data_IF_241911937544
#
_entry.id   IF_241911937544
#
_cell.length_a   1.000
_cell.length_b   1.000
_cell.length_c   1.000
_cell.angle_alpha   90.00
_cell.angle_beta   90.00
_cell.angle_gamma   90.00
#
_symmetry.space_group_name_H-M   'P 1'
#
loop_
_entity.id
_entity.type
_entity.pdbx_description
1 polymer ?
#
# COMPACT_ATOMS: atom_id res chain seq x y z
N UNK A 1 16.90 9.55 21.74
CA UNK A 1 17.74 10.01 20.16
C UNK A 1 16.79 9.53 19.58
N UNK A 2 16.44 9.88 18.28
CA UNK A 2 15.92 9.91 17.10
C UNK A 2 16.34 9.10 15.95
N UNK A 3 16.15 7.87 15.42
CA UNK A 3 17.00 7.18 14.63
C UNK A 3 16.18 7.12 13.41
N UNK A 4 16.47 7.48 12.00
CA UNK A 4 15.28 7.23 10.77
C UNK A 4 16.20 6.53 10.41
N UNK A 5 15.45 5.72 9.63
CA UNK A 5 16.05 4.63 8.16
C UNK A 5 15.29 4.67 6.81
N UNK A 6 15.69 4.91 5.58
CA UNK A 6 15.43 4.82 4.63
C UNK A 6 15.58 3.59 4.02
N UNK A 7 15.00 2.41 3.16
CA UNK A 7 15.30 1.21 2.53
C UNK A 7 14.42 1.55 1.20
N UNK A 8 15.46 0.96 0.45
CA UNK A 8 14.61 1.07 -0.91
C UNK A 8 14.35 -0.69 -1.19
N UNK A 9 13.27 -1.23 -2.17
CA UNK A 9 12.99 -2.17 -2.26
C UNK A 9 12.41 -3.09 -3.17
N UNK A 10 12.77 -3.99 -4.06
CA UNK A 10 12.39 -3.95 -5.36
C UNK A 10 11.61 -5.66 -5.64
N UNK A 11 10.61 -6.11 -6.22
CA UNK A 11 9.94 -7.56 -5.76
C UNK A 11 9.59 -7.59 -7.41
N UNK A 12 9.84 -9.06 -8.25
CA UNK A 12 9.23 -9.29 -9.12
C UNK A 12 7.60 -9.76 -9.44
N UNK A 13 7.45 -8.87 -10.26
CA UNK A 13 5.68 -9.43 -10.74
C UNK A 13 5.58 -10.20 -11.63
N UNK A 14 4.55 -11.35 -11.08
CA UNK A 14 4.01 -12.36 -12.07
C UNK A 14 3.91 -11.56 -13.81
N UNK A 15 4.17 -12.21 -14.69
CA UNK A 15 4.06 -11.51 -15.79
C UNK A 15 2.22 -11.42 -16.54
N UNK A 16 1.78 -11.72 -15.39
CA UNK A 16 -0.12 -11.82 -15.88
C UNK A 16 -0.34 -10.08 -15.08
N UNK A 17 0.14 -9.77 -14.44
CA UNK A 17 -0.16 -8.51 -13.76
C UNK A 17 -0.47 -7.04 -14.64
N UNK A 18 -1.24 -6.75 -15.35
CA UNK A 18 -1.53 -5.30 -15.97
C UNK A 18 -2.27 -4.27 -15.42
N UNK A 19 -1.92 -2.97 -14.81
CA UNK A 19 -2.15 -1.80 -14.52
C UNK A 19 -2.57 -0.97 -15.51
N UNK A 20 -3.87 -1.08 -15.77
CA UNK A 20 -4.10 0.36 -17.22
C UNK A 20 -3.38 -0.79 -18.33
N UNK A 21 -3.08 0.12 -19.50
CA UNK A 21 -2.37 0.11 -20.03
C UNK A 21 -0.73 -0.62 -20.18
N UNK A 22 0.05 -0.58 -18.88
CA UNK A 22 0.90 -0.78 -18.64
C UNK A 22 1.49 -2.12 -18.13
N UNK A 23 2.31 -2.72 -18.20
CA UNK A 23 2.63 -4.56 -17.63
C UNK A 23 3.79 -3.74 -17.15
N UNK A 24 3.56 -3.89 -15.49
CA UNK A 24 4.80 -3.99 -14.86
C UNK A 24 5.77 -5.29 -14.53
N UNK A 25 6.80 -5.33 -15.01
CA UNK A 25 8.11 -6.19 -14.48
C UNK A 25 8.30 -6.46 -13.01
N UNK A 26 7.95 -5.28 -12.43
CA UNK A 26 8.92 -5.00 -10.94
C UNK A 26 8.04 -4.06 -9.97
N UNK A 27 7.65 -4.46 -8.87
CA UNK A 27 7.32 -3.48 -7.87
C UNK A 27 8.27 -2.95 -7.24
N UNK A 28 8.37 -2.03 -7.25
CA UNK A 28 9.15 -0.69 -6.50
C UNK A 28 8.95 0.25 -5.41
N UNK A 29 9.38 0.37 -4.35
CA UNK A 29 9.18 1.25 -3.48
C UNK A 29 10.31 1.29 -2.05
N UNK A 30 9.55 1.83 -0.79
CA UNK A 30 10.68 2.35 0.18
C UNK A 30 10.13 1.55 1.54
N UNK A 31 10.49 1.77 2.48
CA UNK A 31 10.44 1.90 3.91
C UNK A 31 11.30 2.64 4.44
N UNK A 32 10.61 3.20 5.49
CA UNK A 32 10.73 4.31 6.41
C UNK A 32 10.66 3.65 7.92
N UNK A 33 11.84 3.40 8.44
CA UNK A 33 11.87 2.97 9.88
C UNK A 33 12.15 4.10 10.99
N UNK A 34 11.17 4.38 12.00
CA UNK A 34 11.55 5.30 12.85
C UNK A 34 11.81 5.24 14.00
N UNK A 35 12.61 5.42 15.00
CA UNK A 35 12.97 4.49 16.45
C UNK A 35 13.20 6.10 16.71
N UNK A 36 12.69 6.25 17.95
CA UNK A 36 12.83 7.16 19.11
C UNK A 36 12.54 6.57 20.89
N UNK A 37 13.99 5.86 21.48
CA UNK A 37 14.33 5.22 22.50
C UNK A 37 13.90 3.90 22.09
N UNK A 38 13.04 3.25 22.86
CA UNK A 38 12.78 1.71 22.50
C UNK A 38 11.74 1.56 21.36
N UNK A 39 11.05 2.58 21.47
CA UNK A 39 9.62 2.37 20.39
C UNK A 39 10.69 2.57 18.79
N UNK A 40 9.60 1.79 17.86
CA UNK A 40 9.71 2.02 16.76
C UNK A 40 8.77 1.84 15.71
N UNK A 41 8.57 2.54 14.57
CA UNK A 41 7.34 2.39 13.64
C UNK A 41 7.94 2.24 11.85
N UNK A 42 7.25 1.33 11.49
CA UNK A 42 7.88 0.90 9.98
C UNK A 42 6.50 1.97 9.09
N UNK A 43 6.82 2.34 7.95
CA UNK A 43 5.87 3.10 6.68
C UNK A 43 6.22 2.08 5.38
N UNK A 44 5.39 2.18 4.69
CA UNK A 44 5.37 1.73 3.11
C UNK A 44 5.49 2.62 2.69
N UNK A 45 6.42 3.49 1.35
CA UNK A 45 6.16 4.06 0.43
C UNK A 45 6.16 3.66 -1.02
N UNK A 46 4.94 3.58 -1.63
CA UNK A 46 4.75 2.42 -2.79
C UNK A 46 4.22 3.07 -3.94
N UNK A 47 4.53 4.39 -4.51
CA UNK A 47 3.95 5.35 -5.30
C UNK A 47 3.83 4.43 -6.95
N UNK A 48 2.40 4.05 -7.94
CA UNK A 48 2.19 3.20 -8.75
C UNK A 48 2.25 3.79 -10.21
N UNK A 49 3.62 3.08 -10.59
CA UNK A 49 3.78 3.91 -11.92
C UNK A 49 2.66 4.10 -12.91
N UNK A 50 1.78 4.99 -13.20
CA UNK A 50 0.78 5.13 -14.10
C UNK A 50 -0.55 5.67 -13.64
N UNK A 51 -0.42 5.30 -12.31
CA UNK A 51 -1.56 5.96 -11.70
C UNK A 51 -1.11 6.76 -10.37
N UNK A 52 0.10 6.84 -9.41
CA UNK A 52 0.37 7.73 -8.28
C UNK A 52 0.70 9.34 -9.53
N UNK A 53 0.59 10.18 -9.10
CA UNK A 53 1.18 11.41 -9.59
C UNK A 53 2.74 11.45 -9.77
N UNK A 54 3.12 11.29 -8.22
CA UNK A 54 4.68 11.07 -7.76
C UNK A 54 5.40 9.71 -8.39
N UNK A 55 6.46 9.94 -8.90
CA UNK A 55 8.01 9.64 -9.04
C UNK A 55 8.23 8.82 -7.64
N UNK A 56 8.68 7.09 -7.84
CA UNK A 56 9.28 6.93 -6.93
C UNK A 56 10.62 7.76 -6.40
N UNK A 57 11.60 8.41 -7.34
CA UNK A 57 12.76 9.20 -7.25
C UNK A 57 12.22 10.37 -6.46
N UNK A 58 11.12 11.19 -6.85
CA UNK A 58 10.63 12.27 -6.01
C UNK A 58 10.19 11.72 -4.95
N UNK A 59 9.67 11.10 -4.65
CA UNK A 59 9.12 10.24 -3.00
C UNK A 59 10.52 9.74 -2.25
N UNK A 60 11.46 9.43 -2.86
CA UNK A 60 12.15 9.06 -2.37
C UNK A 60 13.15 10.60 -1.66
N UNK A 61 13.09 11.51 -2.58
CA UNK A 61 13.86 12.69 -2.62
C UNK A 61 12.90 13.35 -1.24
N UNK A 62 11.58 13.54 -1.11
CA UNK A 62 10.72 14.09 -0.05
C UNK A 62 11.18 13.14 1.16
N UNK A 63 11.32 11.59 1.27
CA UNK A 63 11.28 11.21 2.43
C UNK A 63 12.10 11.28 2.78
N UNK A 64 13.76 11.73 2.19
CA UNK A 64 15.01 11.72 2.80
C UNK A 64 15.29 13.13 3.62
N UNK A 65 14.67 13.90 2.83
CA UNK A 65 14.60 15.41 2.90
C UNK A 65 13.70 15.33 4.48
N UNK A 66 13.03 14.55 4.94
CA UNK A 66 11.48 15.02 5.76
C UNK A 66 12.05 14.03 7.01
N UNK A 67 12.66 12.77 6.42
CA UNK A 67 13.47 11.89 7.71
C UNK A 67 14.75 12.88 7.99
N UNK A 68 15.44 12.87 7.18
CA UNK A 68 16.46 14.08 8.28
C UNK A 68 16.07 14.86 8.85
N UNK A 69 15.24 16.10 8.72
CA UNK A 69 14.55 17.04 10.05
C UNK A 69 14.15 16.37 10.67
N UNK A 70 13.24 15.32 10.93
CA UNK A 70 12.95 14.66 12.23
C UNK A 70 13.90 13.91 12.41
N UNK A 71 15.04 13.77 12.33
CA UNK A 71 16.07 12.92 13.12
C UNK A 71 17.11 14.05 13.73
N UNK A 72 16.96 15.27 13.21
CA UNK A 72 17.40 16.54 13.70
C UNK A 72 17.43 17.31 14.97
N UNK A 73 15.48 16.86 14.92
CA UNK A 73 14.63 17.07 16.30
C UNK A 73 13.56 17.97 15.98
N UNK A 74 13.58 18.13 14.23
CA UNK A 74 12.19 18.90 14.26
C UNK A 74 10.85 17.96 13.94
N UNK A 75 9.71 18.44 13.76
CA UNK A 75 8.65 17.97 13.63
C UNK A 75 8.10 18.75 12.05
N UNK A 76 8.99 17.92 11.05
CA UNK A 76 8.24 18.72 9.67
C UNK A 76 6.94 18.14 9.46
N UNK A 77 6.32 19.05 8.54
CA UNK A 77 5.28 18.57 8.09
C UNK A 77 5.07 17.38 6.86
N UNK A 78 4.22 17.09 7.06
CA UNK A 78 4.04 16.11 6.24
C UNK A 78 4.20 16.29 4.51
N UNK A 79 4.98 15.68 3.93
CA UNK A 79 5.21 15.62 2.44
C UNK A 79 3.99 15.57 1.43
N UNK A 80 3.70 16.83 0.22
CA UNK A 80 2.70 16.94 -0.23
C UNK A 80 2.62 15.34 -1.47
N UNK A 81 3.32 14.63 -1.25
CA UNK A 81 3.28 13.27 -2.25
C UNK A 81 2.76 12.88 -1.49
N UNK A 82 1.41 12.27 -2.02
CA UNK A 82 0.57 11.19 -1.20
C UNK A 82 1.27 10.04 -0.44
N UNK A 83 2.09 9.10 -1.48
CA UNK A 83 2.63 7.96 -0.94
C UNK A 83 3.45 8.00 0.28
N UNK A 84 4.45 9.12 -0.09
CA UNK A 84 5.11 9.64 1.30
C UNK A 84 4.47 9.72 2.85
N UNK A 85 3.66 11.07 2.33
CA UNK A 85 2.65 11.20 3.72
C UNK A 85 2.30 10.04 4.16
N UNK A 86 1.54 9.06 3.23
CA UNK A 86 1.33 7.89 4.27
C UNK A 86 2.20 7.21 4.93
N UNK A 87 3.17 6.70 4.63
CA UNK A 87 4.06 5.95 5.12
C UNK A 87 4.43 6.68 6.26
N UNK A 88 5.15 7.94 6.11
CA UNK A 88 5.18 8.69 7.19
C UNK A 88 4.18 8.54 8.74
N UNK A 89 2.80 9.11 7.53
CA UNK A 89 1.89 8.90 8.99
C UNK A 89 1.52 7.10 9.63
N UNK A 90 2.00 6.46 8.98
CA UNK A 90 2.22 5.26 9.68
C UNK A 90 3.13 4.62 10.31
N UNK A 91 4.12 5.05 10.09
CA UNK A 91 5.74 4.85 10.78
C UNK A 91 5.25 5.68 12.41
N UNK A 92 5.31 6.83 12.12
CA UNK A 92 4.55 7.76 13.16
C UNK A 92 3.18 7.33 13.90
N UNK A 93 2.48 6.75 13.82
CA UNK A 93 0.87 5.75 13.95
C UNK A 93 1.75 4.22 14.86
N UNK A 94 2.77 3.52 14.17
CA UNK A 94 2.72 3.01 15.00
C UNK A 94 4.27 3.46 15.94
N UNK A 95 4.89 4.46 15.95
CA UNK A 95 5.46 4.67 16.70
C UNK A 95 5.15 5.34 18.32
N UNK A 96 3.62 5.78 17.97
CA UNK A 96 3.42 5.98 19.18
C UNK A 96 2.50 5.17 19.83
N UNK A 97 2.40 4.13 18.87
CA UNK A 97 1.59 3.02 20.05
C UNK A 97 0.12 3.22 19.53
N UNK A 98 -0.44 4.01 18.46
CA UNK A 98 -1.92 4.19 17.82
C UNK A 98 -2.31 2.84 17.42
N UNK A 99 -1.77 2.34 16.98
CA UNK A 99 -2.07 0.93 16.02
C UNK A 99 -2.80 -0.23 16.94
N UNK A 100 -4.26 -0.71 16.55
CA UNK A 100 -4.52 -2.13 17.45
C UNK A 100 -3.57 -3.30 17.25
N UNK A 101 -3.30 -3.72 18.62
CA UNK A 101 -2.53 -4.76 18.85
C UNK A 101 -3.09 -6.23 17.92
N UNK A 102 -4.08 -5.95 17.56
CA UNK A 102 -4.44 -7.15 16.66
C UNK A 102 -5.84 -6.58 15.79
N UNK A 103 -5.73 -7.48 14.46
CA UNK A 103 -6.46 -6.71 13.12
C UNK A 103 -7.13 -8.27 12.37
N UNK A 104 -8.16 -8.18 11.57
CA UNK A 104 -9.05 -9.28 10.70
C UNK A 104 -8.08 -8.56 9.24
N UNK A 105 -6.76 -9.43 8.95
CA UNK A 105 -6.54 -9.11 7.74
C UNK A 105 -6.41 -10.58 6.60
N UNK A 106 -8.28 -11.07 6.79
CA UNK A 106 -8.32 -11.59 5.65
C UNK A 106 -8.60 -10.76 4.74
N UNK A 107 -8.56 -11.22 2.85
CA UNK A 107 -8.96 -10.85 2.08
C UNK A 107 -9.81 -11.16 1.37
N UNK A 108 -10.58 -10.06 0.89
CA UNK A 108 -11.87 -10.55 0.18
C UNK A 108 -11.57 -10.85 -1.39
N UNK A 109 -11.72 -12.18 -1.66
CA UNK A 109 -11.62 -13.23 -3.05
C UNK A 109 -12.19 -11.81 -4.03
N UNK A 110 -10.88 -11.65 -4.80
CA UNK A 110 -11.32 -10.66 -6.07
C UNK A 110 -12.28 -11.75 -7.11
N UNK A 111 -13.36 -11.35 -7.55
CA UNK A 111 -14.09 -11.83 -8.73
C UNK A 111 -13.67 -11.76 -10.30
N UNK A 112 -13.10 -12.68 -10.31
CA UNK A 112 -12.26 -12.54 -11.85
C UNK A 112 -12.11 -14.07 -12.32
N UNK A 113 -12.51 -14.23 -13.27
CA UNK A 113 -12.47 -16.17 -14.20
C UNK A 113 -13.76 -16.46 -13.44
N UNK A 114 -13.35 -18.15 -13.35
CA UNK A 114 -14.74 -18.56 -13.54
C UNK A 114 -15.87 -18.34 -12.41
N UNK A 115 -16.89 -18.13 -12.52
CA UNK A 115 -18.45 -17.50 -11.42
C UNK A 115 -17.83 -18.95 -10.38
N UNK A 116 -17.75 -20.29 -10.31
CA UNK A 116 -18.02 -21.62 -9.59
C UNK A 116 -17.16 -21.67 -9.12
N UNK A 117 -15.76 -21.37 -9.07
CA UNK A 117 -14.45 -21.06 -8.50
C UNK A 117 -14.44 -19.91 -7.27
N UNK A 118 -14.97 -18.68 -7.77
CA UNK A 118 -16.03 -17.42 -7.00
C UNK A 118 -16.72 -18.39 -6.17
N UNK A 119 -17.72 -18.76 -6.40
CA UNK A 119 -18.35 -19.65 -5.51
C UNK A 119 -18.09 -20.18 -4.55
N UNK A 120 -17.52 -20.98 -4.49
CA UNK A 120 -16.69 -22.05 -3.86
C UNK A 120 -15.85 -21.44 -2.73
N UNK A 121 -14.90 -20.59 -3.33
CA UNK A 121 -14.15 -20.02 -2.00
C UNK A 121 -14.84 -18.77 -0.91
N UNK A 122 -16.16 -17.78 -1.88
CA UNK A 122 -17.13 -17.63 -0.86
C UNK A 122 -18.19 -18.30 0.14
N UNK A 123 -18.20 -19.84 -0.63
CA UNK A 123 -19.05 -20.23 0.29
C UNK A 123 -17.94 -21.19 1.21
N UNK A 124 -16.91 -21.31 1.72
CA UNK A 124 -15.89 -21.31 2.27
C UNK A 124 -15.44 -21.03 3.33
N UNK A 125 -15.58 -19.50 3.03
CA UNK A 125 -15.04 -18.74 3.84
C UNK A 125 -16.34 -18.84 5.33
N UNK A 126 -15.48 -18.48 6.74
CA UNK A 126 -16.78 -18.38 7.91
C UNK A 126 -16.84 -16.94 7.91
N UNK A 127 -18.24 -16.82 8.50
CA UNK A 127 -18.68 -15.95 8.77
C UNK A 127 -19.80 -15.17 7.35
N UNK A 128 -19.14 -13.25 7.51
CA UNK A 128 -20.01 -12.65 6.22
C UNK A 128 -18.93 -12.70 5.01
N UNK A 129 -19.97 -12.81 3.91
CA UNK A 129 -18.65 -12.94 2.83
C UNK A 129 -18.58 -11.55 2.06
N UNK A 130 -18.06 -11.24 2.04
CA UNK A 130 -16.93 -10.44 1.32
C UNK A 130 -16.50 -10.32 -0.45
N UNK A 131 -16.77 -10.13 -1.26
CA UNK A 131 -16.35 -10.18 -2.63
C UNK A 131 -15.49 -8.44 -3.34
N UNK A 132 -14.50 -9.08 -3.98
CA UNK A 132 -14.11 -7.46 -4.78
C UNK A 132 -14.13 -8.07 -6.01
N UNK A 133 -15.20 -7.19 -6.73
CA UNK A 133 -15.63 -7.21 -8.16
C UNK A 133 -15.50 -6.08 -8.96
N UNK A 134 -14.56 -6.05 -9.99
CA UNK A 134 -14.06 -5.62 -10.73
C UNK A 134 -15.21 -4.75 -11.89
N UNK A 135 -15.32 -3.50 -12.18
CA UNK A 135 -16.41 -3.27 -13.03
C UNK A 135 -15.97 -2.56 -14.03
N UNK A 136 -16.35 -1.82 -15.01
CA UNK A 136 -16.18 -1.33 -15.93
C UNK A 136 -15.33 -1.30 -17.00
N UNK A 137 -15.01 -2.88 -17.29
CA UNK A 137 -14.00 -3.75 -17.90
C UNK A 137 -15.32 -3.63 -19.87
N UNK A 138 -16.90 -3.81 -19.59
CA UNK A 138 -17.52 -4.42 -20.08
C UNK A 138 -18.84 -3.26 -19.85
N UNK A 139 -19.69 -3.63 -21.24
CA UNK A 139 -21.04 -2.64 -20.66
C UNK A 139 -21.62 -3.12 -19.54
N UNK A 140 -22.25 -2.27 -19.18
CA UNK A 140 -22.99 -1.85 -18.28
C UNK A 140 -23.92 -2.86 -17.62
N UNK A 141 -24.23 -3.20 -18.87
CA UNK A 141 -25.55 -4.84 -18.82
C UNK A 141 -24.79 -5.77 -18.13
N UNK A 142 -23.90 -6.06 -18.51
CA UNK A 142 -22.99 -7.24 -18.19
C UNK A 142 -22.24 -6.93 -16.79
N UNK A 143 -22.13 -5.97 -16.35
CA UNK A 143 -21.23 -6.15 -15.19
C UNK A 143 -22.41 -5.94 -14.28
N UNK A 144 -23.69 -6.08 -14.37
CA UNK A 144 -24.65 -6.16 -13.40
C UNK A 144 -25.16 -7.21 -13.23
N UNK A 145 -24.83 -8.32 -14.64
CA UNK A 145 -25.69 -9.61 -14.41
C UNK A 145 -24.47 -10.28 -13.32
N UNK A 146 -23.31 -9.63 -13.36
CA UNK A 146 -22.20 -10.30 -12.56
C UNK A 146 -22.64 -10.12 -10.92
N UNK A 147 -22.57 -8.62 -10.95
CA UNK A 147 -22.92 -8.53 -9.36
C UNK A 147 -24.32 -9.10 -8.86
#
# INVERSE_FOLDING_TARGET
MRVSQVYRWQIPMDAGVVLRERRLKTRDGLFIRLQEGEREGWGEISPLPGFSVETLEEAQMALLAWAQAWRDGAEPPLPTQPSVAFGISCAQAELSGGLPQAADYRAAPLCSGDPDELFARLAAMPGEKVAKVKVGLWEAVRDGMVV
#
